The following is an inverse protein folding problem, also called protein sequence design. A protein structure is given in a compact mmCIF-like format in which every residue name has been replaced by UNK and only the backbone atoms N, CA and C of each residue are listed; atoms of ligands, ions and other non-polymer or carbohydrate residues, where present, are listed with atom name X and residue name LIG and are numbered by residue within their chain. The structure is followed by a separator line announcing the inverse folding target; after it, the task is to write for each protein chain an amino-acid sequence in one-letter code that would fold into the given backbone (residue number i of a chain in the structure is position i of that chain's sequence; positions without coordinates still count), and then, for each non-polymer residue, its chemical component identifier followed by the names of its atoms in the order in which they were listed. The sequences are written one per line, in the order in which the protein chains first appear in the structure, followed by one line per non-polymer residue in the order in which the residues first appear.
data_IF_734777372644
#
_entry.id   IF_734777372644
#
_cell.length_a   1.000
_cell.length_b   1.000
_cell.length_c   1.000
_cell.angle_alpha   90.00
_cell.angle_beta   90.00
_cell.angle_gamma   90.00
#
_symmetry.space_group_name_H-M   'P 1'
#
loop_
_entity.id
_entity.type
_entity.pdbx_description
1 polymer ?
#
# COMPACT_ATOMS: atom_id res chain seq x y z
N UNK A 1 -53.81 8.37 21.92
CA UNK A 1 -52.92 10.01 21.85
C UNK A 1 -52.02 10.05 20.94
N UNK A 2 -52.27 10.75 20.19
CA UNK A 2 -50.81 11.08 18.88
C UNK A 2 -50.23 12.44 19.36
N UNK A 3 -48.78 11.84 19.04
CA UNK A 3 -47.66 12.98 19.47
C UNK A 3 -46.88 12.48 18.12
N UNK A 4 -46.89 13.78 17.27
CA UNK A 4 -46.52 14.22 15.76
C UNK A 4 -45.25 14.90 16.30
N UNK A 5 -44.37 15.12 15.32
CA UNK A 5 -43.37 16.41 15.06
C UNK A 5 -41.84 15.94 15.94
N UNK A 6 -40.54 16.45 15.40
CA UNK A 6 -40.61 17.28 14.77
C UNK A 6 -39.33 16.58 13.63
N UNK A 7 -38.85 16.12 12.24
CA UNK A 7 -37.88 16.58 11.82
C UNK A 7 -37.27 17.66 11.33
N UNK A 8 -36.04 17.91 12.08
CA UNK A 8 -34.98 19.35 11.49
C UNK A 8 -34.11 18.68 10.68
N UNK A 9 -33.92 19.00 8.95
CA UNK A 9 -33.52 19.23 8.16
C UNK A 9 -32.52 20.70 8.48
N UNK A 10 -30.85 20.39 8.20
CA UNK A 10 -30.39 21.17 8.21
C UNK A 10 -29.27 21.67 7.20
N UNK A 11 -29.44 22.33 5.85
CA UNK A 11 -28.74 22.99 5.58
C UNK A 11 -27.31 22.23 4.76
N UNK A 12 -28.15 22.19 3.61
CA UNK A 12 -26.61 22.30 2.04
C UNK A 12 -26.60 23.69 1.61
N UNK A 13 -26.06 24.14 2.29
CA UNK A 13 -25.01 25.53 0.85
C UNK A 13 -23.63 24.86 1.37
N UNK A 14 -22.59 24.90 0.49
CA UNK A 14 -22.59 25.36 -0.97
C UNK A 14 -21.03 25.79 -1.64
N UNK A 15 -20.31 25.04 -2.52
CA UNK A 15 -19.52 25.80 -2.78
C UNK A 15 -19.11 25.19 -4.84
N UNK A 16 -20.12 25.61 -5.68
CA UNK A 16 -19.72 25.24 -7.00
C UNK A 16 -19.61 26.65 -7.89
N UNK A 17 -18.01 26.92 -8.22
CA UNK A 17 -17.58 28.08 -9.04
C UNK A 17 -16.44 28.13 -9.10
N UNK A 18 -15.39 27.67 -10.47
CA UNK A 18 -15.90 27.92 -11.98
C UNK A 18 -14.90 26.73 -12.08
N UNK A 19 -14.88 26.83 -13.82
CA UNK A 19 -14.99 26.70 -15.11
C UNK A 19 -13.83 28.12 -15.67
N UNK A 20 -13.09 27.45 -16.32
CA UNK A 20 -13.30 26.82 -18.13
C UNK A 20 -11.64 27.40 -18.50
N UNK A 21 -11.44 26.78 -19.59
CA UNK A 21 -10.92 27.25 -20.95
C UNK A 21 -8.83 26.71 -20.48
N UNK A 22 -8.34 26.20 -21.92
CA UNK A 22 -8.74 25.89 -23.26
C UNK A 22 -7.30 25.47 -23.45
N UNK A 23 -7.38 24.61 -24.45
CA UNK A 23 -7.82 24.15 -25.77
C UNK A 23 -7.11 23.53 -26.64
N UNK A 24 -7.53 22.82 -27.90
CA UNK A 24 -7.02 21.75 -28.55
C UNK A 24 -6.18 22.22 -29.59
N UNK A 25 -5.11 21.80 -29.92
CA UNK A 25 -4.49 21.50 -31.24
C UNK A 25 -3.35 20.10 -31.57
N UNK A 26 -3.44 19.36 -32.00
CA UNK A 26 -3.89 19.00 -32.97
C UNK A 26 -3.08 19.36 -34.30
N UNK A 27 -2.21 18.79 -34.94
CA UNK A 27 -0.46 18.05 -35.02
C UNK A 27 -0.19 18.69 -36.87
N UNK A 28 1.11 18.32 -37.29
CA UNK A 28 2.21 19.07 -37.79
C UNK A 28 2.77 19.38 -39.38
N UNK A 29 3.57 19.38 -40.30
CA UNK A 29 5.40 18.86 -39.58
C UNK A 29 6.10 19.68 -40.52
N UNK A 30 7.24 19.59 -40.31
CA UNK A 30 8.45 20.46 -41.36
C UNK A 30 9.38 21.46 -40.80
N UNK A 31 10.87 21.50 -40.65
CA UNK A 31 11.50 20.54 -41.55
C UNK A 31 13.12 21.65 -41.55
N UNK A 32 14.27 20.48 -41.13
CA UNK A 32 15.13 21.15 -41.38
C UNK A 32 16.16 21.76 -40.28
N UNK A 33 17.51 21.69 -40.17
CA UNK A 33 18.54 22.02 -40.25
C UNK A 33 19.13 23.59 -39.18
N UNK A 34 19.84 23.23 -38.69
CA UNK A 34 21.32 23.19 -38.38
C UNK A 34 22.18 22.70 -37.16
N UNK A 35 23.21 22.05 -37.45
CA UNK A 35 24.60 22.13 -36.56
C UNK A 35 24.37 22.39 -34.70
N UNK A 36 24.59 21.82 -34.45
CA UNK A 36 25.77 21.68 -32.75
C UNK A 36 26.06 20.44 -32.60
N UNK A 37 27.39 20.60 -32.65
CA UNK A 37 28.38 19.44 -32.48
C UNK A 37 28.19 18.24 -30.97
N UNK A 38 28.08 17.48 -31.50
CA UNK A 38 28.72 16.10 -30.74
C UNK A 38 29.16 14.85 -31.58
N UNK A 39 30.59 14.87 -31.20
CA UNK A 39 30.58 13.30 -32.55
C UNK A 39 30.57 12.20 -31.59
N UNK A 40 29.72 11.09 -32.38
CA UNK A 40 29.35 9.84 -31.85
C UNK A 40 30.88 9.23 -31.28
N UNK A 41 30.40 8.55 -30.52
CA UNK A 41 31.53 8.14 -28.96
C UNK A 41 31.86 6.51 -29.67
N UNK A 42 32.99 6.79 -30.69
CA UNK A 42 33.62 5.70 -31.25
C UNK A 42 33.68 4.13 -29.93
N UNK A 43 32.92 3.35 -30.14
CA UNK A 43 33.03 2.08 -29.22
C UNK A 43 34.85 1.77 -29.94
N UNK A 44 35.55 1.92 -29.33
CA UNK A 44 36.88 1.20 -29.78
C UNK A 44 37.45 0.89 -27.96
N UNK A 45 37.76 -0.23 -28.14
CA UNK A 45 38.55 -1.16 -26.88
C UNK A 45 37.49 -1.97 -26.13
N UNK A 46 37.67 -3.31 -26.57
CA UNK A 46 37.47 -4.31 -25.61
C UNK A 46 38.38 -4.20 -25.03
N UNK A 47 37.51 -3.96 -24.11
CA UNK A 47 38.59 -3.94 -22.46
C UNK A 47 38.05 -5.20 -22.20
N UNK A 48 39.13 -6.58 -22.39
CA UNK A 48 39.33 -7.29 -21.81
C UNK A 48 38.98 -7.44 -20.00
N UNK A 49 38.05 -7.54 -19.73
CA UNK A 49 37.91 -7.69 -17.99
C UNK A 49 38.43 -8.85 -17.89
N UNK A 50 39.84 -8.78 -17.78
CA UNK A 50 40.76 -10.36 -17.23
C UNK A 50 40.37 -10.45 -16.05
N UNK A 51 39.40 -11.42 -15.54
CA UNK A 51 39.45 -12.29 -14.37
C UNK A 51 39.51 -12.21 -12.92
N UNK A 52 39.21 -12.78 -12.08
CA UNK A 52 38.78 -12.91 -10.62
C UNK A 52 40.39 -12.47 -9.95
N UNK A 53 40.50 -11.22 -9.79
CA UNK A 53 41.90 -11.20 -9.06
C UNK A 53 41.29 -12.13 -7.44
N UNK A 54 42.26 -12.70 -7.13
CA UNK A 54 41.86 -12.95 -5.99
C UNK A 54 42.06 -12.22 -4.98
N UNK A 55 41.12 -12.11 -3.97
CA UNK A 55 41.35 -11.48 -2.95
C UNK A 55 42.24 -11.43 -2.07
N UNK A 56 43.44 -10.23 -1.79
CA UNK A 56 44.51 -10.57 -0.86
C UNK A 56 44.06 -10.69 0.62
N UNK A 57 44.79 -11.37 1.23
CA UNK A 57 44.57 -12.20 3.03
C UNK A 57 44.02 -11.07 3.33
N UNK A 58 44.79 -10.17 3.66
CA UNK A 58 44.34 -8.69 4.39
C UNK A 58 43.10 -7.92 4.27
N UNK A 59 42.34 -8.66 2.47
CA UNK A 59 41.18 -7.93 2.16
C UNK A 59 40.17 -8.88 2.81
N UNK A 60 40.86 -10.29 2.80
CA UNK A 60 39.72 -11.07 3.90
C UNK A 60 39.63 -11.48 4.98
N UNK A 61 40.65 -10.83 5.53
CA UNK A 61 40.73 -10.77 6.98
C UNK A 61 39.96 -9.54 7.31
N UNK A 62 39.90 -8.62 6.63
CA UNK A 62 38.81 -7.27 6.55
C UNK A 62 37.56 -7.46 6.22
N UNK A 63 37.29 -8.08 5.31
CA UNK A 63 35.84 -8.60 5.01
C UNK A 63 34.99 -9.52 5.93
N UNK A 64 36.11 -10.67 6.69
CA UNK A 64 35.85 -11.25 7.39
C UNK A 64 35.30 -10.66 9.18
N UNK A 65 36.23 -8.91 9.51
CA UNK A 65 35.88 -8.54 10.47
C UNK A 65 34.70 -7.77 9.97
N UNK A 66 34.43 -7.18 9.14
CA UNK A 66 33.55 -6.18 8.71
C UNK A 66 31.77 -7.39 9.00
N UNK A 67 32.29 -8.37 8.62
CA UNK A 67 31.32 -9.65 8.55
C UNK A 67 31.08 -10.26 9.91
N UNK A 68 31.89 -10.13 10.77
CA UNK A 68 31.88 -10.59 12.26
C UNK A 68 31.52 -9.45 12.84
N UNK A 69 31.82 -8.11 12.41
CA UNK A 69 30.45 -7.18 13.19
C UNK A 69 29.36 -6.72 12.33
N UNK A 70 28.78 -7.16 11.71
CA UNK A 70 27.79 -7.23 10.87
C UNK A 70 27.09 -8.51 11.60
N UNK A 71 27.51 -9.40 11.86
CA UNK A 71 27.34 -11.07 12.90
C UNK A 71 26.73 -10.62 14.43
N UNK A 72 27.68 -9.17 14.86
CA UNK A 72 27.66 -9.11 15.99
C UNK A 72 26.30 -7.86 16.42
N UNK A 73 26.13 -6.77 15.07
CA UNK A 73 25.01 -6.19 15.23
C UNK A 73 24.23 -7.43 14.70
N UNK A 74 23.87 -7.56 13.83
CA UNK A 74 23.03 -8.75 13.52
C UNK A 74 22.20 -10.22 14.61
N UNK A 75 23.16 -10.47 14.98
CA UNK A 75 22.89 -11.59 16.33
C UNK A 75 22.73 -11.33 17.38
N UNK A 76 22.02 -10.13 17.32
CA UNK A 76 20.37 -10.06 17.88
C UNK A 76 18.77 -10.29 16.88
N UNK A 77 19.32 -11.12 16.20
CA UNK A 77 18.10 -11.70 15.47
C UNK A 77 17.38 -12.27 16.47
N UNK A 78 16.07 -11.39 16.80
CA UNK A 78 15.02 -12.25 16.93
C UNK A 78 14.90 -13.24 18.43
N UNK A 79 14.78 -12.50 19.44
CA UNK A 79 13.85 -12.67 20.53
C UNK A 79 12.72 -11.83 20.24
N UNK A 80 11.89 -12.44 19.17
CA UNK A 80 10.70 -12.03 18.41
C UNK A 80 9.98 -12.41 19.91
N UNK A 81 9.83 -11.68 20.80
CA UNK A 81 8.96 -11.92 22.08
C UNK A 81 7.62 -12.78 21.84
N UNK A 82 7.06 -13.42 22.71
CA UNK A 82 5.75 -14.03 22.36
C UNK A 82 4.86 -13.00 21.74
N UNK A 83 5.03 -11.52 22.33
CA UNK A 83 3.77 -10.76 21.96
C UNK A 83 4.12 -9.98 20.73
N UNK A 84 5.34 -9.76 20.03
CA UNK A 84 5.38 -9.80 18.90
C UNK A 84 5.38 -10.94 17.57
N UNK A 85 5.16 -11.97 17.95
CA UNK A 85 4.62 -13.39 17.41
C UNK A 85 3.35 -13.38 17.37
N UNK A 86 2.48 -13.28 18.10
CA UNK A 86 1.34 -12.64 18.50
C UNK A 86 0.54 -11.89 17.74
N UNK A 87 1.06 -10.71 17.45
CA UNK A 87 1.13 -9.11 16.94
C UNK A 87 1.36 -9.84 15.19
N UNK A 88 2.42 -10.43 14.93
CA UNK A 88 2.49 -10.96 13.61
C UNK A 88 1.41 -11.69 13.44
N UNK A 89 1.02 -12.95 13.78
CA UNK A 89 0.40 -13.81 13.84
C UNK A 89 -1.49 -13.03 13.46
N UNK A 90 -1.82 -12.25 14.48
CA UNK A 90 -3.16 -11.43 14.31
C UNK A 90 -2.99 -10.10 13.04
N UNK A 91 -1.96 -9.42 12.62
CA UNK A 91 -1.71 -8.79 11.34
C UNK A 91 -1.45 -9.78 9.93
N UNK A 92 -1.17 -11.65 9.78
CA UNK A 92 -2.03 -12.03 9.12
C UNK A 92 -3.01 -12.46 9.13
N UNK A 93 -3.81 -12.59 9.90
CA UNK A 93 -5.53 -13.10 10.02
C UNK A 93 -6.09 -11.72 9.06
N UNK A 94 -5.42 -10.67 9.81
CA UNK A 94 -6.14 -9.04 9.85
C UNK A 94 -6.39 -8.94 7.97
N UNK A 95 -4.93 -9.29 7.81
CA UNK A 95 -4.63 -9.28 6.35
C UNK A 95 -5.30 -10.34 5.48
N UNK A 96 -5.29 -11.25 5.89
CA UNK A 96 -6.35 -12.14 4.84
C UNK A 96 -7.94 -11.87 5.02
N UNK A 97 -8.93 -11.01 5.96
CA UNK A 97 -9.94 -10.97 6.19
C UNK A 97 -10.19 -9.47 5.43
N UNK A 98 -9.07 -8.90 5.16
CA UNK A 98 -9.52 -7.34 4.23
C UNK A 98 -9.23 -8.08 2.43
N UNK A 99 -8.47 -8.63 2.73
CA UNK A 99 -8.14 -9.87 1.23
C UNK A 99 -9.84 -10.57 0.44
N UNK A 100 -10.27 -10.98 1.84
CA UNK A 100 -11.65 -11.60 1.60
C UNK A 100 -12.80 -10.43 1.26
N UNK A 101 -12.64 -9.23 2.20
CA UNK A 101 -13.56 -7.94 1.95
C UNK A 101 -13.54 -7.62 0.44
N UNK A 102 -12.51 -7.20 0.05
CA UNK A 102 -12.39 -7.04 -1.54
C UNK A 102 -12.63 -7.74 -2.10
N UNK A 103 -12.54 -9.06 -2.28
CA UNK A 103 -13.11 -9.67 -3.25
C UNK A 103 -14.59 -10.16 -3.39
N UNK A 104 -15.33 -9.97 -2.21
CA UNK A 104 -16.85 -9.95 -2.01
C UNK A 104 -17.00 -8.55 -2.30
N UNK A 105 -16.53 -7.26 -2.29
CA UNK A 105 -16.93 -6.07 -2.66
C UNK A 105 -16.75 -6.29 -4.14
N UNK A 106 -15.82 -6.81 -5.19
CA UNK A 106 -15.80 -7.04 -6.54
C UNK A 106 -16.36 -7.80 -6.79
N UNK A 107 -17.31 -9.27 -6.22
CA UNK A 107 -18.22 -10.10 -6.90
C UNK A 107 -19.43 -9.12 -6.78
N UNK A 108 -19.95 -8.46 -5.94
CA UNK A 108 -21.17 -7.22 -5.87
C UNK A 108 -20.85 -6.86 -7.04
N UNK A 109 -19.70 -5.84 -7.05
CA UNK A 109 -19.72 -5.20 -8.47
C UNK A 109 -19.55 -5.76 -9.89
N UNK A 110 -19.69 -7.20 -10.30
CA UNK A 110 -19.57 -7.79 -10.97
C UNK A 110 -20.83 -7.84 -11.57
N UNK A 111 -21.60 -8.83 -10.44
CA UNK A 111 -22.99 -9.12 -9.78
C UNK A 111 -23.76 -8.15 -10.18
N UNK A 112 -23.73 -6.52 -10.34
CA UNK A 112 -24.41 -5.85 -10.09
C UNK A 112 -25.26 -5.53 -8.97
N UNK A 113 -25.21 -6.04 -7.88
CA UNK A 113 -25.91 -5.34 -6.70
C UNK A 113 -25.74 -4.28 -5.90
N UNK A 114 -26.83 -3.88 -5.99
CA UNK A 114 -26.93 -2.32 -5.10
C UNK A 114 -26.43 -2.55 -3.56
N UNK A 115 -25.04 -1.82 -3.44
CA UNK A 115 -24.70 -1.71 -1.98
C UNK A 115 -24.86 -0.32 -1.48
N UNK A 116 -25.15 -0.11 -0.37
CA UNK A 116 -25.36 0.80 0.38
C UNK A 116 -24.23 1.85 0.50
N UNK A 117 -24.01 2.76 -0.05
CA UNK A 117 -22.69 4.29 -0.39
C UNK A 117 -22.39 3.84 1.35
N UNK A 118 -23.13 3.75 2.30
CA UNK A 118 -22.50 3.78 3.69
C UNK A 118 -21.53 2.64 3.95
N UNK A 119 -21.93 1.58 3.57
CA UNK A 119 -21.39 0.19 3.37
C UNK A 119 -20.43 -0.01 2.81
N UNK A 120 -20.54 0.43 1.48
CA UNK A 120 -19.24 0.63 0.82
C UNK A 120 -17.94 0.94 1.25
N UNK A 121 -18.80 2.78 2.08
CA UNK A 121 -17.53 3.60 2.26
C UNK A 121 -16.91 2.63 3.88
N UNK A 122 -17.62 2.26 5.11
CA UNK A 122 -16.82 1.06 5.66
C UNK A 122 -15.84 -0.09 5.32
N UNK A 123 -16.27 -0.83 4.00
CA UNK A 123 -15.20 -1.39 3.68
C UNK A 123 -14.19 -1.12 2.99
N UNK A 124 -14.60 0.03 2.33
CA UNK A 124 -13.29 0.84 2.10
C UNK A 124 -12.07 1.28 3.17
N UNK A 125 -12.93 1.88 4.37
CA UNK A 125 -12.24 2.06 5.55
C UNK A 125 -11.30 0.78 6.11
N UNK A 126 -12.28 0.27 6.49
CA UNK A 126 -11.45 -1.62 7.25
C UNK A 126 -10.46 -2.17 6.08
N UNK A 127 -10.62 -1.84 5.24
CA UNK A 127 -9.64 -1.96 4.25
C UNK A 127 -8.65 -1.37 3.82
N UNK A 128 -8.37 -0.24 4.09
CA UNK A 128 -7.42 1.08 4.04
C UNK A 128 -6.69 1.34 5.24
N UNK A 129 -7.47 1.27 6.54
CA UNK A 129 -6.60 1.82 8.07
C UNK A 129 -5.59 1.06 8.22
N UNK A 130 -4.81 1.72 8.77
CA UNK A 130 -3.54 0.88 9.18
C UNK A 130 -3.66 1.13 10.82
N UNK A 131 -3.40 0.10 11.19
CA UNK A 131 -2.92 -0.05 12.72
C UNK A 131 -2.20 0.93 13.02
N UNK A 132 -2.22 2.03 14.09
CA UNK A 132 -0.75 3.14 14.57
C UNK A 132 -0.64 2.91 15.67
N UNK A 133 -0.92 2.08 16.90
CA UNK A 133 -0.43 2.25 17.80
C UNK A 133 1.11 1.35 17.46
N UNK A 134 1.72 2.12 18.80
CA UNK A 134 3.06 1.81 18.99
C UNK A 134 3.22 0.84 19.95
N UNK A 135 2.45 0.85 21.17
CA UNK A 135 2.94 0.18 22.33
C UNK A 135 1.96 -1.24 22.03
N UNK A 136 2.69 -2.58 22.14
CA UNK A 136 2.46 -3.69 21.80
C UNK A 136 1.06 -4.06 21.88
N UNK A 137 0.69 -3.58 23.38
CA UNK A 137 -0.59 -4.49 23.74
C UNK A 137 -1.63 -3.63 23.35
N UNK A 138 -1.22 -2.09 23.21
CA UNK A 138 -2.64 -1.24 22.26
C UNK A 138 -3.02 -1.47 20.70
N UNK A 139 -1.72 -1.65 20.12
CA UNK A 139 -1.46 -2.39 18.90
C UNK A 139 -2.42 -3.80 18.84
N UNK A 140 -2.10 -4.64 19.50
CA UNK A 140 -2.64 -5.68 19.76
C UNK A 140 -4.35 -5.51 20.18
N UNK A 141 -4.57 -4.94 20.50
CA UNK A 141 -5.97 -4.54 20.98
C UNK A 141 -6.77 -3.78 19.73
N UNK A 142 -5.97 -2.89 18.59
CA UNK A 142 -6.49 -2.19 17.66
C UNK A 142 -6.68 -3.47 16.29
N UNK A 143 -5.78 -4.19 16.09
CA UNK A 143 -5.76 -5.26 15.25
C UNK A 143 -7.26 -5.63 15.52
N UNK A 144 -7.22 -6.93 16.81
CA UNK A 144 -8.36 -7.40 17.14
C UNK A 144 -9.38 -6.87 17.14
N UNK A 145 -9.49 -5.65 17.48
CA UNK A 145 -10.90 -4.75 16.89
C UNK A 145 -11.46 -4.72 15.25
N UNK A 146 -10.02 -4.20 14.69
CA UNK A 146 -10.04 -3.58 12.88
C UNK A 146 -9.93 -5.58 12.42
N UNK A 147 -9.96 -6.49 13.17
CA UNK A 147 -10.43 -7.99 12.77
C UNK A 147 -12.31 -8.25 12.89
N UNK A 148 -12.25 -7.97 14.08
CA UNK A 148 -14.19 -7.90 14.58
C UNK A 148 -15.00 -7.20 13.64
N UNK A 149 -14.46 -6.05 13.00
CA UNK A 149 -15.05 -5.00 12.33
C UNK A 149 -15.34 -5.56 10.69
N UNK A 150 -14.02 -5.94 10.39
CA UNK A 150 -13.42 -6.35 8.86
C UNK A 150 -14.27 -7.64 8.94
N UNK A 151 -14.83 -8.53 10.04
CA UNK A 151 -15.89 -10.11 10.03
C UNK A 151 -17.27 -9.77 9.74
N UNK A 152 -17.57 -8.82 10.87
CA UNK A 152 -18.97 -7.98 10.59
C UNK A 152 -19.23 -7.65 9.10
N UNK A 153 -18.23 -6.57 8.88
CA UNK A 153 -18.59 -6.33 7.26
C UNK A 153 -18.40 -7.28 6.63
N UNK A 154 -17.73 -8.81 6.36
CA UNK A 154 -17.90 -9.99 5.65
C UNK A 154 -18.83 -10.50 5.25
N UNK A 155 -19.77 -10.55 6.61
CA UNK A 155 -20.75 -10.99 6.65
C UNK A 155 -22.22 -10.51 6.26
N UNK A 156 -22.41 -9.44 6.31
CA UNK A 156 -22.66 -8.18 5.77
C UNK A 156 -22.82 -8.58 4.35
N UNK A 157 -21.78 -7.82 3.54
CA UNK A 157 -21.65 -8.38 2.09
C UNK A 157 -22.10 -9.80 1.70
N UNK A 158 -21.67 -10.50 2.95
CA UNK A 158 -22.34 -11.89 2.09
C UNK A 158 -23.50 -12.49 2.32
N UNK A 159 -24.17 -11.59 3.07
CA UNK A 159 -25.41 -12.04 3.30
C UNK A 159 -26.36 -11.09 1.84
N UNK A 160 -25.39 -10.17 1.20
CA UNK A 160 -26.04 -9.76 -0.04
C UNK A 160 -25.71 -10.10 -1.32
N UNK A 161 -24.79 -11.51 -1.00
CA UNK A 161 -24.30 -12.48 -2.22
C UNK A 161 -25.45 -13.64 -1.94
N UNK A 162 -25.43 -13.96 -1.45
CA UNK A 162 -26.44 -14.99 -0.99
C UNK A 162 -28.36 -15.11 -1.52
#
# INVERSE_FOLDING_TARGET
MTRTVSIRAASLMGLAAALLLGGCADSPPEGAADTGALPPATLNGAEVVTGPDKPSPEALDRAEAVSDAAAATTGAHADVGPRAREIGERERELALVRRKLVSQRHTLRQRRVAVDPGLDAEVLAATTARPSATEPAARLAEINAAILDARNLSDRLAALLS
#
